data_IF_799007920968
#
_entry.id   IF_799007920968
#
_cell.length_a   1.000
_cell.length_b   1.000
_cell.length_c   1.000
_cell.angle_alpha   90.00
_cell.angle_beta   90.00
_cell.angle_gamma   90.00
#
_symmetry.space_group_name_H-M   'P 1'
#
loop_
_entity.id
_entity.type
_entity.pdbx_description
1 polymer ?
#
# COMPACT_ATOMS: atom_id res chain seq x y z
N UNK A 1 0.21 5.37 -7.48
CA UNK A 1 -0.48 4.92 -7.85
C UNK A 1 -1.91 3.92 -8.00
N UNK A 2 -1.72 3.52 -6.77
CA UNK A 2 -3.08 2.88 -5.83
C UNK A 2 -4.01 3.83 -4.69
N UNK A 3 -2.88 4.63 -4.13
CA UNK A 3 -3.38 5.88 -3.42
C UNK A 3 -3.98 6.76 -4.01
N UNK A 4 -3.74 7.30 -5.42
CA UNK A 4 -4.31 8.16 -6.23
C UNK A 4 -5.73 7.44 -6.88
N UNK A 5 -5.89 6.32 -6.75
CA UNK A 5 -7.08 5.83 -7.72
C UNK A 5 -8.20 5.83 -6.22
N UNK A 6 -7.58 5.27 -4.86
CA UNK A 6 -8.45 5.10 -3.70
C UNK A 6 -8.80 6.55 -3.55
N UNK A 7 -7.71 7.69 -3.56
CA UNK A 7 -8.22 9.63 -3.43
C UNK A 7 -9.34 9.68 -4.49
N UNK A 8 -9.39 9.26 -5.49
CA UNK A 8 -10.76 9.70 -6.63
C UNK A 8 -12.15 8.91 -6.03
N UNK A 9 -11.60 7.74 -5.80
CA UNK A 9 -13.00 6.51 -5.25
C UNK A 9 -13.57 7.13 -3.90
N UNK A 10 -12.37 7.58 -3.15
CA UNK A 10 -13.36 8.05 -1.48
C UNK A 10 -13.42 9.47 -1.75
N UNK A 11 -13.12 10.78 -2.36
CA UNK A 11 -13.51 12.26 -2.72
C UNK A 11 -13.81 12.64 -3.94
N UNK A 12 -13.76 11.53 -5.05
CA UNK A 12 -14.45 11.68 -6.20
C UNK A 12 -13.56 12.33 -7.61
N UNK A 13 -14.21 12.36 -8.38
CA UNK A 13 -13.08 13.18 -9.50
C UNK A 13 -12.65 13.87 -8.99
N UNK A 14 -11.69 14.58 -9.76
CA UNK A 14 -10.55 15.46 -9.37
C UNK A 14 -10.17 15.80 -7.84
N UNK A 15 -10.24 14.38 -6.85
CA UNK A 15 -9.64 14.59 -5.65
C UNK A 15 -8.23 14.72 -6.08
N UNK A 16 -7.81 15.79 -4.93
CA UNK A 16 -6.52 15.96 -4.49
C UNK A 16 -5.94 16.31 -3.39
N UNK A 17 -4.35 15.47 -3.41
CA UNK A 17 -3.41 15.18 -2.07
C UNK A 17 -3.47 16.77 -2.41
N UNK A 18 -2.95 17.13 -0.74
CA UNK A 18 -3.04 18.16 0.06
C UNK A 18 -1.87 18.63 0.76
N UNK A 19 -0.60 19.27 0.68
CA UNK A 19 0.25 19.13 1.91
C UNK A 19 -0.38 19.08 3.80
N UNK A 20 -0.09 18.49 4.07
CA UNK A 20 -0.26 18.05 5.58
C UNK A 20 1.08 18.60 7.13
N UNK A 21 1.23 18.73 7.70
CA UNK A 21 2.10 19.16 8.28
C UNK A 21 2.68 17.98 8.92
N UNK A 22 1.78 16.85 9.05
CA UNK A 22 3.17 15.88 9.33
C UNK A 22 4.13 15.11 8.60
N UNK A 23 4.53 15.93 7.55
CA UNK A 23 5.51 15.66 6.11
C UNK A 23 4.61 14.59 4.67
N UNK A 24 3.04 14.29 5.46
CA UNK A 24 2.82 13.96 4.03
C UNK A 24 1.48 14.67 3.25
N UNK A 25 1.64 13.99 2.10
CA UNK A 25 0.12 15.10 1.05
C UNK A 25 -0.99 13.85 1.79
N UNK A 26 -2.28 14.17 1.95
CA UNK A 26 -3.46 13.90 2.37
C UNK A 26 -4.20 14.04 1.44
N UNK A 27 -5.41 13.19 1.21
CA UNK A 27 -6.69 13.11 0.62
C UNK A 27 -7.75 12.54 1.74
N UNK A 28 -8.59 13.31 2.40
CA UNK A 28 -9.71 13.21 3.23
C UNK A 28 -10.85 12.09 2.41
N UNK A 29 -11.49 11.19 2.35
CA UNK A 29 -13.04 10.95 2.19
C UNK A 29 -13.58 9.72 2.38
N UNK A 30 -14.18 9.36 1.90
CA UNK A 30 -15.24 7.66 2.57
C UNK A 30 -14.97 6.59 1.22
N UNK A 31 -14.67 5.54 1.58
CA UNK A 31 -14.54 4.46 1.08
C UNK A 31 -15.99 3.27 1.28
N UNK A 32 -16.78 3.63 0.61
CA UNK A 32 -17.98 2.58 0.56
C UNK A 32 -18.78 3.13 2.08
N UNK A 33 -18.76 4.07 2.50
CA UNK A 33 -19.08 4.95 3.27
C UNK A 33 -17.92 4.85 5.02
N UNK A 34 -17.05 4.14 4.53
CA UNK A 34 -16.07 4.14 5.81
C UNK A 34 -15.25 5.29 5.41
N UNK A 35 -14.95 6.19 6.68
CA UNK A 35 -13.81 7.32 6.74
C UNK A 35 -12.55 7.07 6.43
N UNK A 36 -11.64 7.51 5.15
CA UNK A 36 -10.71 6.98 5.29
C UNK A 36 -9.56 8.63 5.31
N UNK A 37 -8.37 8.80 5.48
CA UNK A 37 -7.46 9.34 4.96
C UNK A 37 -6.16 8.82 4.45
N UNK A 38 -6.00 9.01 2.74
CA UNK A 38 -5.00 8.60 2.18
C UNK A 38 -3.75 9.51 2.40
N UNK A 39 -2.75 8.92 2.36
CA UNK A 39 -1.81 9.36 2.68
C UNK A 39 -0.49 9.04 2.09
N UNK A 40 0.66 9.99 1.24
CA UNK A 40 1.84 10.09 0.80
C UNK A 40 2.95 10.66 1.43
N UNK A 41 3.59 9.61 1.89
CA UNK A 41 4.86 10.26 2.52
C UNK A 41 5.64 11.45 1.95
N UNK A 42 6.59 12.24 2.61
CA UNK A 42 6.94 13.30 1.30
C UNK A 42 8.99 13.09 1.61
N UNK A 43 8.71 12.07 1.96
CA UNK A 43 10.42 11.55 2.66
C UNK A 43 10.73 10.67 1.83
N UNK A 44 12.14 10.33 1.99
CA UNK A 44 12.70 9.19 1.49
C UNK A 44 12.16 7.95 1.86
N UNK A 45 11.92 6.96 1.45
CA UNK A 45 10.85 5.61 1.29
C UNK A 45 11.64 4.88 2.63
N UNK A 46 12.96 4.79 3.37
CA UNK A 46 13.83 4.40 4.51
C UNK A 46 13.54 5.52 5.37
N UNK A 47 13.26 6.56 5.22
CA UNK A 47 12.56 7.89 6.58
C UNK A 47 10.88 7.70 6.66
N UNK A 48 10.19 6.81 5.48
CA UNK A 48 8.88 6.88 5.86
C UNK A 48 7.99 7.01 7.12
N UNK A 49 8.29 6.26 8.35
CA UNK A 49 8.32 5.84 9.46
C UNK A 49 7.98 6.97 10.25
N UNK A 50 8.57 7.83 10.24
CA UNK A 50 8.38 9.54 10.66
C UNK A 50 6.88 10.49 10.41
N UNK A 51 6.73 10.60 9.17
CA UNK A 51 5.70 11.19 8.32
C UNK A 51 4.27 10.40 8.99
N UNK A 52 4.63 8.53 8.57
CA UNK A 52 2.91 8.18 9.16
C UNK A 52 2.92 7.91 10.68
N UNK A 53 4.16 7.87 11.19
CA UNK A 53 3.88 7.86 12.70
C UNK A 53 3.40 9.60 13.28
N UNK A 54 3.60 10.24 12.67
CA UNK A 54 2.83 11.53 13.16
C UNK A 54 1.99 11.75 12.41
N UNK A 55 1.31 11.48 11.74
CA UNK A 55 -0.40 11.45 10.70
C UNK A 55 -1.09 10.24 11.70
N UNK A 56 -0.81 9.45 11.87
CA UNK A 56 -1.51 8.71 12.98
C UNK A 56 -1.39 9.26 14.45
N UNK A 57 -0.65 9.76 14.84
CA UNK A 57 -1.11 10.52 16.18
C UNK A 57 -1.81 11.55 15.97
N UNK A 58 -1.70 12.17 14.79
CA UNK A 58 -2.53 13.20 14.47
C UNK A 58 -4.33 12.79 14.77
N UNK A 59 -4.58 12.06 13.81
CA UNK A 59 -5.70 11.09 13.71
C UNK A 59 -6.34 10.30 14.73
N UNK A 60 -5.26 10.05 15.99
CA UNK A 60 -5.55 9.46 16.79
C UNK A 60 -5.61 7.61 16.10
N UNK A 61 -5.53 7.30 15.15
CA UNK A 61 -5.54 6.32 14.83
C UNK A 61 -4.22 4.95 15.12
N UNK A 62 -4.98 4.25 15.61
CA UNK A 62 -4.34 2.79 16.50
C UNK A 62 -3.38 1.83 14.76
N UNK A 63 -2.40 1.14 15.10
CA UNK A 63 -1.84 1.00 14.18
C UNK A 63 -2.96 -0.61 13.48
N UNK A 64 -3.49 -1.16 14.16
CA UNK A 64 -4.73 -1.69 13.45
C UNK A 64 -5.77 -1.18 12.85
N UNK A 65 -5.75 0.30 12.69
CA UNK A 65 -6.67 0.53 11.55
C UNK A 65 -5.34 1.36 10.37
N UNK A 66 -4.48 1.35 10.87
CA UNK A 66 -3.23 1.87 9.30
C UNK A 66 -2.90 0.71 8.26
N UNK A 67 -3.60 1.10 7.36
CA UNK A 67 -3.09 0.13 6.08
C UNK A 67 -2.18 0.88 5.04
N UNK A 68 -0.76 -0.23 4.81
CA UNK A 68 0.40 0.12 4.19
C UNK A 68 0.07 -0.69 3.28
N UNK A 69 0.00 0.34 1.94
CA UNK A 69 -0.19 -0.50 0.60
C UNK A 69 1.49 -0.11 0.23
N UNK A 70 1.93 -1.38 -0.30
CA UNK A 70 3.36 -0.92 -0.72
C UNK A 70 3.82 -2.37 -1.82
N UNK A 71 4.99 -2.08 -2.51
CA UNK A 71 5.21 -2.94 -3.07
C UNK A 71 6.26 -4.49 -2.81
N UNK A 72 5.95 -5.30 -3.47
CA UNK A 72 6.52 -6.67 -2.81
C UNK A 72 7.34 -7.43 -3.88
N UNK A 73 8.41 -7.84 -3.48
CA UNK A 73 9.56 -8.82 -4.01
C UNK A 73 9.46 -10.05 -3.50
N UNK A 74 9.71 -10.83 -4.60
CA UNK A 74 9.03 -12.48 -4.27
C UNK A 74 7.48 -12.55 -4.76
N UNK A 75 6.36 -12.15 -5.15
CA UNK A 75 4.98 -12.12 -4.86
C UNK A 75 5.25 -11.66 -6.34
N UNK A 76 4.61 -12.72 -7.38
CA UNK A 76 4.44 -12.31 -8.65
C UNK A 76 3.73 -10.80 -9.62
N UNK A 77 4.71 -10.72 -10.06
CA UNK A 77 3.89 -9.43 -10.87
C UNK A 77 2.24 -9.43 -10.99
N UNK A 78 1.86 -8.37 -10.09
CA UNK A 78 0.55 -7.88 -10.33
C UNK A 78 -0.55 -8.58 -9.08
N UNK A 79 0.02 -9.78 -8.64
CA UNK A 79 -0.80 -10.43 -7.32
C UNK A 79 -0.56 -9.78 -5.94
N UNK A 80 -1.70 -9.43 -5.95
CA UNK A 80 -1.88 -9.12 -4.32
C UNK A 80 -2.78 -9.60 -3.15
N UNK A 81 -1.45 -9.34 -1.87
CA UNK A 81 -1.69 -10.37 -0.62
C UNK A 81 -1.58 -9.50 -0.03
N UNK A 82 -2.84 -9.88 1.26
CA UNK A 82 -3.04 -8.75 2.18
C UNK A 82 -2.46 -9.39 3.56
N UNK A 83 -2.21 -9.01 4.25
CA UNK A 83 -2.07 -9.41 6.02
C UNK A 83 -1.78 -8.52 7.30
N UNK A 84 -2.02 -9.13 8.24
CA UNK A 84 -1.60 -8.36 9.25
C UNK A 84 -0.09 -8.50 9.95
N UNK A 85 0.37 -7.12 10.51
CA UNK A 85 1.54 -7.77 10.89
C UNK A 85 2.76 -8.31 10.08
N UNK A 86 3.52 -9.06 10.12
CA UNK A 86 4.81 -9.81 9.67
C UNK A 86 5.84 -9.22 9.91
N UNK A 87 6.98 -9.28 9.02
CA UNK A 87 8.21 -9.05 8.55
C UNK A 87 8.54 -8.03 8.16
N UNK A 88 9.49 -7.42 7.57
CA UNK A 88 9.79 -6.23 6.42
C UNK A 88 10.18 -6.61 5.29
N UNK A 89 10.45 -8.14 5.19
CA UNK A 89 11.39 -8.78 4.01
C UNK A 89 12.25 -7.58 3.16
N UNK A 90 12.99 -6.59 3.80
CA UNK A 90 14.18 -6.17 3.50
C UNK A 90 13.48 -4.19 3.03
N UNK A 91 11.96 -4.37 2.74
CA UNK A 91 11.57 -3.39 2.74
C UNK A 91 11.79 -2.22 3.34
N UNK A 92 12.46 -0.98 2.95
CA UNK A 92 12.90 -0.18 3.86
C UNK A 92 11.99 0.72 4.57
N UNK A 93 10.96 1.07 3.81
CA UNK A 93 9.84 1.82 4.11
C UNK A 93 8.92 1.18 5.06
N UNK A 94 8.44 0.06 5.40
CA UNK A 94 7.84 -0.72 6.12
C UNK A 94 8.93 -0.94 7.46
N UNK A 95 10.32 -1.00 7.15
CA UNK A 95 11.23 -0.73 8.79
C UNK A 95 11.10 0.54 9.14
N UNK A 96 11.00 1.26 8.38
CA UNK A 96 10.99 2.60 9.54
C UNK A 96 9.51 2.80 9.88
N UNK A 97 8.56 2.43 9.02
CA UNK A 97 7.00 2.55 10.16
C UNK A 97 7.18 1.96 11.41
N UNK A 98 7.92 0.42 10.97
CA UNK A 98 7.68 -0.42 12.30
C UNK A 98 9.24 0.21 13.07
N UNK A 99 10.09 1.24 13.11
CA UNK A 99 10.78 1.03 14.20
C UNK A 99 9.63 2.87 14.15
N UNK A 100 9.36 3.06 13.86
CA UNK A 100 8.47 4.62 13.97
C UNK A 100 7.60 4.63 14.78
N UNK A 101 6.42 3.07 15.31
CA UNK A 101 5.17 3.07 15.46
C UNK A 101 5.44 2.23 16.73
N UNK A 102 6.73 1.61 16.74
CA UNK A 102 7.05 0.48 18.08
C UNK A 102 6.41 -0.67 17.56
N UNK A 103 6.24 -1.33 16.60
CA UNK A 103 5.20 -2.06 16.33
C UNK A 103 4.57 -2.72 14.84
N UNK A 104 4.66 -3.77 14.49
CA UNK A 104 4.91 -4.04 13.10
C UNK A 104 3.00 -4.70 13.00
N UNK A 105 2.15 -4.33 13.86
CA UNK A 105 1.23 -4.77 13.78
C UNK A 105 -0.15 -4.20 13.22
N UNK A 106 0.56 -3.96 12.00
CA UNK A 106 -0.56 -2.97 11.09
C UNK A 106 -0.90 -3.81 9.74
N UNK A 107 -1.77 -3.54 8.94
CA UNK A 107 -2.29 -4.01 8.32
C UNK A 107 -1.77 -3.96 6.93
N UNK A 108 -0.85 -4.75 5.91
CA UNK A 108 -0.26 -4.73 4.63
C UNK A 108 -1.16 -5.35 3.36
N UNK A 109 -0.99 -4.50 2.35
CA UNK A 109 -1.59 -4.60 1.20
C UNK A 109 -0.42 -4.75 -0.02
N UNK A 110 0.20 -6.01 -0.03
CA UNK A 110 1.04 -6.28 -0.85
C UNK A 110 0.84 -6.06 -2.24
N UNK A 111 1.98 -5.73 -3.56
CA UNK A 111 1.58 -5.42 -4.86
C UNK A 111 2.76 -6.25 -5.24
N UNK A 112 2.70 -7.47 -5.47
CA UNK A 112 3.69 -7.93 -6.38
C UNK A 112 4.55 -7.70 -7.60
N UNK A 113 5.97 -7.60 -7.63
CA UNK A 113 7.03 -6.59 -8.31
C UNK A 113 7.49 -7.89 -8.74
N UNK A 114 7.59 -9.12 -8.35
CA UNK A 114 8.52 -10.23 -9.07
C UNK A 114 10.06 -10.55 -8.42
N UNK A 115 10.39 -11.13 -8.69
CA UNK A 115 12.00 -11.19 -8.48
C UNK A 115 12.81 -10.29 -9.60
N UNK A 116 14.19 -9.94 -9.30
CA UNK A 116 14.89 -9.27 -10.13
C UNK A 116 15.44 -10.56 -10.78
N UNK A 117 15.64 -10.54 -12.32
CA UNK A 117 15.93 -11.30 -13.14
C UNK A 117 17.60 -11.48 -12.67
N UNK A 118 18.16 -13.04 -12.75
CA UNK A 118 19.45 -12.87 -13.03
C UNK A 118 20.28 -12.42 -11.31
N UNK A 119 21.13 -11.75 -11.47
CA UNK A 119 21.92 -10.97 -10.59
C UNK A 119 21.78 -9.72 -10.10
N UNK A 120 20.79 -9.27 -10.80
CA UNK A 120 20.30 -7.80 -10.95
C UNK A 120 20.15 -7.02 -9.37
N UNK A 121 20.33 -6.63 -8.99
CA UNK A 121 20.63 -6.05 -7.12
C UNK A 121 19.00 -5.69 -7.18
N UNK A 122 18.41 -6.50 -6.40
CA UNK A 122 16.89 -5.85 -5.47
C UNK A 122 16.29 -4.46 -5.54
N UNK A 123 17.43 -3.57 -4.95
CA UNK A 123 17.52 -2.20 -4.91
C UNK A 123 17.11 -1.34 -6.45
N UNK A 124 18.42 -1.94 -6.86
CA UNK A 124 17.88 -1.24 -8.58
C UNK A 124 16.55 -1.98 -9.37
N UNK A 125 16.01 -3.12 -9.10
CA UNK A 125 15.13 -3.46 -9.36
C UNK A 125 13.53 -2.54 -9.06
N UNK A 126 13.45 -2.28 -8.23
CA UNK A 126 12.16 -1.74 -7.50
C UNK A 126 12.38 -0.14 -8.03
N UNK A 127 13.79 0.34 -8.55
CA UNK A 127 13.63 1.62 -8.62
C UNK A 127 13.33 1.55 -9.80
N UNK A 128 13.47 0.94 -10.75
CA UNK A 128 13.25 0.40 -12.62
C UNK A 128 12.15 0.88 -12.83
N UNK A 129 11.75 1.28 -14.20
CA UNK A 129 10.57 1.56 -14.54
C UNK A 129 10.03 0.19 -15.13
N UNK A 130 8.64 0.07 -15.20
CA UNK A 130 7.41 -0.95 -15.51
C UNK A 130 7.73 -1.24 -17.26
N UNK A 131 8.04 -2.64 -17.08
CA UNK A 131 8.56 -3.00 -18.92
C UNK A 131 7.38 -2.73 -19.45
N UNK A 132 7.31 -2.56 -21.37
CA UNK A 132 6.30 -1.96 -21.71
C UNK A 132 4.99 -3.30 -21.76
N UNK A 133 5.04 -4.29 -21.66
CA UNK A 133 4.36 -5.71 -21.06
C UNK A 133 3.83 -5.38 -19.80
N UNK A 134 4.41 -5.03 -18.71
CA UNK A 134 4.06 -4.99 -17.54
C UNK A 134 3.04 -3.65 -17.50
N UNK A 135 3.31 -2.20 -18.23
CA UNK A 135 2.24 -1.02 -18.04
C UNK A 135 1.32 -1.23 -18.98
N UNK A 136 1.07 -2.57 -20.06
CA UNK A 136 0.01 -2.53 -20.82
C UNK A 136 -1.03 -2.72 -19.75
N UNK A 137 -0.67 -4.08 -18.40
CA UNK A 137 -1.69 -4.58 -17.40
C UNK A 137 -1.60 -3.95 -16.43
N UNK A 138 -0.96 -2.93 -16.13
CA UNK A 138 -0.91 -1.82 -15.03
C UNK A 138 -2.03 -1.25 -14.92
N UNK A 139 -2.84 -0.81 -15.53
CA UNK A 139 -4.31 -0.10 -15.10
C UNK A 139 -5.24 -1.44 -14.35
N UNK A 140 -5.35 -2.57 -14.80
CA UNK A 140 -6.14 -3.30 -14.14
C UNK A 140 -5.37 -4.43 -12.75
N UNK A 141 -4.13 -4.16 -12.79
CA UNK A 141 -3.52 -4.26 -11.57
C UNK A 141 -3.53 -3.65 -10.43
N UNK A 142 -3.25 -2.22 -10.68
CA UNK A 142 -3.65 -0.93 -9.85
C UNK A 142 -5.12 -0.87 -9.18
N UNK A 143 -6.14 -1.51 -10.16
CA UNK A 143 -7.63 -1.09 -9.45
C UNK A 143 -8.14 -2.39 -9.08
N UNK A 144 -7.40 -3.68 -9.23
CA UNK A 144 -7.45 -4.65 -8.93
C UNK A 144 -7.14 -4.56 -7.10
N UNK A 145 -6.02 -3.97 -6.82
CA UNK A 145 -5.16 -3.78 -5.75
C UNK A 145 -5.66 -2.56 -5.10
N UNK A 146 -6.88 -1.48 -5.64
CA UNK A 146 -7.28 -0.62 -4.75
C UNK A 146 -8.76 -1.60 -4.51
N UNK A 147 -9.47 -2.27 -5.05
CA UNK A 147 -10.44 -3.15 -4.97
C UNK A 147 -10.01 -3.92 -3.56
N UNK A 148 -9.00 -4.80 -3.57
CA UNK A 148 -8.78 -5.42 -2.25
C UNK A 148 -8.26 -4.65 -1.02
N UNK A 149 -7.79 -3.32 -1.21
CA UNK A 149 -7.48 -2.36 0.06
C UNK A 149 -9.20 -1.95 0.12
N UNK A 150 -9.74 -1.82 -0.58
CA UNK A 150 -11.24 -1.53 -0.46
C UNK A 150 -12.24 -2.47 0.88
N UNK A 151 -11.95 -3.85 0.40
CA UNK A 151 -12.46 -4.68 0.82
C UNK A 151 -11.93 -5.31 1.98
N UNK A 152 -10.71 -4.84 2.00
CA UNK A 152 -10.29 -4.96 3.29
C UNK A 152 -10.52 -3.86 4.43
N UNK A 153 -10.65 -2.57 3.98
CA UNK A 153 -11.02 -1.43 4.71
C UNK A 153 -12.22 -1.79 5.30
N UNK A 154 -13.69 -2.31 4.51
CA UNK A 154 -15.30 -2.65 4.32
C UNK A 154 -15.37 -3.97 5.22
N UNK A 155 -14.67 -4.85 4.54
CA UNK A 155 -14.85 -6.37 5.28
C UNK A 155 -14.52 -7.42 6.35
N UNK A 156 -13.27 -6.23 5.90
CA UNK A 156 -11.91 -7.39 6.98
C UNK A 156 -11.09 -8.07 6.43
N UNK A 157 -9.89 -8.34 7.17
CA UNK A 157 -8.97 -9.50 6.37
C UNK A 157 -9.30 -10.94 6.18
N UNK A 158 -9.85 -11.11 6.94
CA UNK A 158 -10.14 -12.75 6.23
C UNK A 158 -11.61 -12.89 5.04
N UNK A 159 -12.53 -11.68 4.69
CA UNK A 159 -12.89 -11.84 4.19
C UNK A 159 -12.41 -11.10 2.42
N UNK A 160 -11.60 -10.12 2.33
CA UNK A 160 -10.80 -9.69 1.39
C UNK A 160 -9.35 -10.43 0.95
N UNK A 161 -8.97 -11.53 2.04
CA UNK A 161 -8.28 -12.85 1.72
C UNK A 161 -9.21 -13.78 0.67
N UNK A 162 -9.79 -14.19 1.00
CA UNK A 162 -11.11 -14.98 0.61
C UNK A 162 -10.87 -14.84 -1.14
N UNK A 163 -11.32 -13.44 -1.37
CA UNK A 163 -11.64 -13.02 -2.66
C UNK A 163 -10.24 -12.93 -3.57
N UNK A 164 -9.35 -12.34 -2.53
CA UNK A 164 -7.98 -12.03 -3.29
C UNK A 164 -6.38 -13.48 -3.67
N UNK A 165 -7.03 -13.69 -2.38
CA UNK A 165 -6.01 -15.18 -2.70
C UNK A 165 -6.35 -15.99 -3.75
N UNK A 166 -7.64 -16.68 -2.94
CA UNK A 166 -8.10 -18.17 -4.09
C UNK A 166 -8.22 -17.30 -5.40
N UNK A 167 -7.94 -16.40 -5.89
CA UNK A 167 -7.85 -16.61 -7.77
C UNK A 167 -6.60 -16.69 -8.27
N UNK A 168 -5.70 -16.90 -7.23
CA UNK A 168 -4.27 -17.30 -7.58
C UNK A 168 -3.87 -18.75 -8.06
N UNK A 169 -4.58 -19.33 -6.92
CA UNK A 169 -4.26 -21.17 -6.81
C UNK A 169 -5.43 -21.46 -8.12
N UNK A 170 -6.33 -20.58 -9.18
CA UNK A 170 -6.65 -21.34 -10.28
C UNK A 170 -6.04 -20.89 -11.70
N UNK A 171 -5.32 -20.40 -11.31
CA UNK A 171 -3.94 -20.11 -12.38
C UNK A 171 -2.49 -20.49 -12.30
#
# INVERSE_FOLDING_TARGET
MVTGLLAERAGGPGARFKPHRSGNDIAEGRLAGVPVTLAWPRSYMNLAGRPVAALTAFYKVPPERLVVVHDELDIPFGAVRLKLGGGDNGHNGLRSITQALGTRDYYRVRFGIGRPPGRMDPAAFVLRDFSAAERKDLPFLVDRCADATEALVTQGLAAAQNLYHAEEQDR
#
